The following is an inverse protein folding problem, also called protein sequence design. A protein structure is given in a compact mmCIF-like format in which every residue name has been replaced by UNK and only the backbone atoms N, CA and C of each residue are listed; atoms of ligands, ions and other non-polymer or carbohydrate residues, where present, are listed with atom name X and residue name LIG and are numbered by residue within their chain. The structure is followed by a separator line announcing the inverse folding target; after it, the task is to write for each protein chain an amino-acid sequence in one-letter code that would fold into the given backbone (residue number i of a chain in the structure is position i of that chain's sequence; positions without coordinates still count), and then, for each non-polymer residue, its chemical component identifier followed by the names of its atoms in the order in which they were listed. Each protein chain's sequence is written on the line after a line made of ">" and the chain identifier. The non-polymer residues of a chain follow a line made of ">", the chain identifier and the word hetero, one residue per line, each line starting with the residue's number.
data_IF_571792664909
#
_entry.id   IF_571792664909
#
_cell.length_a   1.000
_cell.length_b   1.000
_cell.length_c   1.000
_cell.angle_alpha   90.00
_cell.angle_beta   90.00
_cell.angle_gamma   90.00
#
_symmetry.space_group_name_H-M   'P 1'
#
loop_
_entity.id
_entity.type
_entity.pdbx_description
1 polymer ?
#
# COMPACT_ATOMS: atom_id res chain seq x y z
N UNK A 1 -40.21 30.18 35.31
CA UNK A 1 -38.77 30.42 35.26
C UNK A 1 -38.08 28.70 33.95
N UNK A 2 -38.02 28.71 32.30
CA UNK A 2 -37.65 27.37 31.79
C UNK A 2 -35.24 27.48 31.84
N UNK A 3 -35.30 26.04 32.59
CA UNK A 3 -34.41 26.14 32.73
C UNK A 3 -34.07 25.51 31.08
N UNK A 4 -33.53 26.25 30.30
CA UNK A 4 -32.62 25.69 28.88
C UNK A 4 -31.55 24.94 29.59
N UNK A 5 -31.16 23.48 29.08
CA UNK A 5 -29.84 23.12 29.28
C UNK A 5 -29.22 22.42 28.13
N UNK A 6 -28.13 23.74 28.27
CA UNK A 6 -27.58 23.52 26.91
C UNK A 6 -26.27 21.76 27.12
N UNK A 7 -27.08 20.94 26.37
CA UNK A 7 -26.24 19.55 26.00
C UNK A 7 -25.14 19.98 25.00
N UNK A 8 -23.94 19.95 25.58
CA UNK A 8 -22.36 20.15 25.07
C UNK A 8 -22.48 18.91 24.25
N UNK A 9 -22.98 19.01 23.04
CA UNK A 9 -22.46 18.06 21.44
C UNK A 9 -20.81 18.13 21.41
N UNK A 10 -19.94 17.09 22.49
CA UNK A 10 -18.84 16.65 22.12
C UNK A 10 -18.50 16.00 20.78
N UNK A 11 -17.89 16.52 19.66
CA UNK A 11 -17.93 16.84 18.43
C UNK A 11 -16.40 15.73 18.82
N UNK A 12 -17.44 14.49 18.26
CA UNK A 12 -15.87 13.03 18.50
C UNK A 12 -15.68 13.43 17.06
N UNK A 13 -14.80 14.06 16.88
CA UNK A 13 -13.64 14.35 15.64
C UNK A 13 -13.38 12.51 15.16
N UNK A 14 -13.68 12.19 14.48
CA UNK A 14 -13.05 10.49 13.94
C UNK A 14 -11.55 10.89 13.85
N UNK A 15 -10.75 10.36 14.81
CA UNK A 15 -9.76 10.35 15.00
C UNK A 15 -9.33 9.33 13.43
N UNK A 16 -9.15 9.82 11.99
CA UNK A 16 -8.55 8.85 10.90
C UNK A 16 -7.23 8.49 11.14
N UNK A 17 -7.61 7.15 12.01
CA UNK A 17 -6.32 6.23 12.41
C UNK A 17 -5.96 5.97 11.20
N UNK A 18 -4.92 6.83 10.06
CA UNK A 18 -4.09 6.16 9.06
C UNK A 18 -3.53 4.72 9.46
N UNK A 19 -3.98 3.66 8.72
CA UNK A 19 -3.51 2.23 9.32
C UNK A 19 -2.09 1.66 8.71
N UNK A 20 -1.90 0.88 9.03
CA UNK A 20 -0.76 0.12 8.56
C UNK A 20 -1.37 -0.56 8.11
N UNK A 21 -0.60 -1.01 6.48
CA UNK A 21 -1.37 -1.72 5.57
C UNK A 21 -0.27 -3.31 5.03
N UNK A 22 -1.08 -4.26 5.22
CA UNK A 22 -0.36 -5.67 4.76
C UNK A 22 -1.10 -6.16 3.36
N UNK A 23 -0.36 -5.84 2.40
CA UNK A 23 -0.75 -6.11 1.01
C UNK A 23 0.33 -7.47 0.37
N UNK A 24 -0.67 -8.39 -0.63
CA UNK A 24 -0.10 -9.53 -1.44
C UNK A 24 -0.95 -9.84 -2.68
N UNK A 25 -0.49 -10.20 -3.82
CA UNK A 25 -1.41 -11.10 -4.87
C UNK A 25 -1.72 -12.19 -4.50
N UNK A 26 -2.74 -13.21 -4.74
CA UNK A 26 -2.92 -14.30 -4.44
C UNK A 26 -3.21 -15.57 -5.58
N UNK A 27 -3.25 -14.61 -6.75
CA UNK A 27 -3.96 -15.52 -7.68
C UNK A 27 -3.17 -15.34 -9.09
N UNK A 28 -2.55 -14.31 -9.02
CA UNK A 28 -1.32 -14.39 -10.58
C UNK A 28 -0.12 -13.03 -10.30
N UNK A 29 0.68 -13.42 -11.23
CA UNK A 29 1.66 -12.05 -11.59
C UNK A 29 0.98 -11.01 -12.45
N UNK A 30 1.51 -9.88 -12.34
CA UNK A 30 1.41 -9.33 -14.20
C UNK A 30 2.49 -8.71 -13.82
N UNK A 31 3.84 -8.44 -15.26
CA UNK A 31 4.73 -7.88 -15.37
C UNK A 31 4.30 -7.26 -17.12
N UNK A 32 4.39 -5.95 -16.58
CA UNK A 32 4.22 -4.86 -17.68
C UNK A 32 5.54 -4.52 -18.73
N UNK A 33 5.90 -4.70 -19.44
CA UNK A 33 7.09 -3.51 -20.34
C UNK A 33 6.30 -2.54 -20.96
N UNK A 34 7.21 -1.82 -22.36
CA UNK A 34 6.30 -1.25 -23.26
C UNK A 34 5.93 -1.97 -24.54
N UNK A 35 5.93 -3.54 -24.25
CA UNK A 35 5.23 -3.93 -25.32
C UNK A 35 3.84 -4.71 -25.11
N UNK A 36 3.59 -4.49 -23.65
CA UNK A 36 2.24 -4.86 -22.98
C UNK A 36 2.92 -5.92 -22.00
N UNK A 37 1.78 -6.87 -21.52
CA UNK A 37 1.70 -7.58 -20.05
C UNK A 37 2.07 -8.83 -20.40
N UNK A 38 2.35 -9.45 -19.41
CA UNK A 38 2.20 -10.73 -19.11
C UNK A 38 1.46 -11.73 -18.15
N UNK A 39 0.96 -12.07 -17.84
CA UNK A 39 0.23 -12.68 -16.61
C UNK A 39 1.34 -14.45 -16.60
N UNK A 40 1.27 -14.70 -15.06
CA UNK A 40 1.99 -15.59 -14.58
C UNK A 40 1.02 -15.82 -13.80
N UNK A 41 0.01 -17.29 -13.99
CA UNK A 41 -1.20 -17.44 -12.73
C UNK A 41 -0.27 -19.19 -11.60
N UNK A 42 0.78 -19.18 -12.22
CA UNK A 42 1.76 -20.60 -12.09
C UNK A 42 2.92 -20.41 -11.79
N UNK A 43 3.35 -21.21 -10.12
CA UNK A 43 4.86 -20.67 -9.58
C UNK A 43 5.12 -20.10 -9.24
N UNK A 44 4.19 -18.78 -8.92
CA UNK A 44 4.96 -17.51 -8.57
C UNK A 44 4.97 -17.47 -7.33
N UNK A 45 5.67 -17.02 -6.73
CA UNK A 45 5.89 -16.37 -5.12
C UNK A 45 5.42 -15.26 -5.07
N UNK A 46 4.11 -15.72 -4.04
CA UNK A 46 2.85 -14.16 -3.63
C UNK A 46 3.99 -12.78 -3.06
N UNK A 47 4.22 -11.74 -3.69
CA UNK A 47 4.75 -10.81 -3.55
C UNK A 47 4.29 -10.54 -2.34
N UNK A 48 4.43 -9.71 -1.07
CA UNK A 48 4.67 -9.20 0.09
C UNK A 48 5.41 -7.53 0.28
N UNK A 49 3.87 -7.11 0.87
CA UNK A 49 3.89 -5.46 1.07
C UNK A 49 3.48 -4.87 1.92
N UNK A 50 4.20 -4.13 2.79
CA UNK A 50 3.81 -3.34 4.01
C UNK A 50 4.02 -2.09 4.12
N UNK A 51 3.19 -1.56 4.06
CA UNK A 51 2.86 0.10 4.45
C UNK A 51 2.66 0.68 5.86
N UNK A 52 3.78 1.04 6.58
CA UNK A 52 3.30 1.95 7.93
C UNK A 52 2.77 3.54 7.83
N UNK A 53 2.00 3.79 8.51
CA UNK A 53 1.40 4.64 8.64
C UNK A 53 2.19 6.41 8.20
N UNK A 54 3.61 6.20 8.70
CA UNK A 54 5.41 7.28 8.79
C UNK A 54 5.36 7.10 7.87
N UNK A 55 4.86 6.33 6.37
CA UNK A 55 5.25 6.44 5.03
C UNK A 55 6.62 5.25 4.49
N UNK A 56 6.38 4.22 5.41
CA UNK A 56 7.70 3.48 5.33
C UNK A 56 7.00 2.47 4.58
N UNK A 57 7.62 1.96 3.23
CA UNK A 57 7.09 1.35 2.49
C UNK A 57 8.28 0.01 2.07
N UNK A 58 8.06 -1.17 2.57
CA UNK A 58 8.49 -2.51 2.59
C UNK A 58 7.86 -3.31 1.22
N UNK A 59 8.24 -3.66 -0.60
CA UNK A 59 7.63 -4.85 -1.37
C UNK A 59 8.96 -5.89 -1.13
N UNK A 60 8.38 -6.98 -0.98
CA UNK A 60 9.09 -8.27 -1.11
C UNK A 60 8.70 -9.17 -2.11
N UNK A 61 9.50 -9.22 -3.16
CA UNK A 61 9.00 -10.47 -4.01
C UNK A 61 10.44 -11.74 -4.62
N UNK A 62 9.99 -12.61 -4.23
CA UNK A 62 11.09 -13.70 -4.30
C UNK A 62 11.96 -13.57 -3.34
N UNK A 63 13.14 -13.70 -3.59
CA UNK A 63 14.31 -13.39 -2.56
C UNK A 63 14.78 -12.09 -2.69
N UNK A 64 14.14 -10.73 -3.13
CA UNK A 64 14.80 -9.20 -3.00
C UNK A 64 13.35 -9.03 -2.41
N UNK A 65 14.10 -7.83 -1.55
CA UNK A 65 12.77 -6.95 -0.82
C UNK A 65 13.79 -5.54 -0.80
N UNK A 66 12.55 -4.88 -1.22
CA UNK A 66 12.86 -3.22 -1.02
C UNK A 66 12.54 -2.49 -0.28
N UNK A 67 12.99 -1.41 0.16
CA UNK A 67 12.59 -0.93 1.63
C UNK A 67 12.80 0.55 1.92
N UNK A 68 11.74 1.54 2.26
CA UNK A 68 12.39 2.80 2.02
C UNK A 68 10.99 3.51 2.60
N UNK A 69 11.02 5.23 2.14
CA UNK A 69 9.95 6.52 2.56
C UNK A 69 8.82 6.86 1.16
N UNK A 70 8.27 5.87 1.11
CA UNK A 70 6.97 6.27 0.29
C UNK A 70 6.29 8.10 1.00
N UNK A 71 6.19 9.21 -0.26
CA UNK A 71 4.91 9.82 -0.24
C UNK A 71 3.67 9.17 -0.14
N UNK A 72 2.77 9.59 0.88
CA UNK A 72 1.54 9.14 0.60
C UNK A 72 0.44 10.49 0.73
N UNK A 73 -0.52 9.84 -0.09
CA UNK A 73 -1.98 10.37 -0.56
C UNK A 73 -2.76 9.97 0.21
N UNK A 74 -3.76 10.96 0.99
CA UNK A 74 -5.30 9.84 1.25
C UNK A 74 -6.11 11.17 0.78
N UNK A 75 -6.96 10.51 -0.16
CA UNK A 75 -8.61 11.10 -0.32
C UNK A 75 -9.67 10.12 0.17
N UNK A 76 -10.05 10.58 1.32
CA UNK A 76 -11.58 9.81 1.77
C UNK A 76 -10.72 8.12 2.17
N UNK A 77 -10.95 7.30 1.18
CA UNK A 77 -11.22 5.73 1.15
C UNK A 77 -10.06 5.18 0.28
N UNK A 78 -8.98 5.96 -0.54
CA UNK A 78 -8.77 5.95 -1.55
C UNK A 78 -6.73 6.40 -0.68
N UNK A 79 -5.79 5.63 -0.52
CA UNK A 79 -4.53 5.77 -0.41
C UNK A 79 -3.81 5.32 -1.40
N UNK A 80 -3.12 6.99 -2.03
CA UNK A 80 -1.76 6.00 -2.87
C UNK A 80 -0.19 6.70 -1.90
N UNK A 81 0.71 5.69 -2.12
CA UNK A 81 1.92 5.82 -1.57
C UNK A 81 2.95 5.50 -2.83
N UNK A 82 3.56 6.84 -3.09
CA UNK A 82 4.48 6.63 -4.27
C UNK A 82 6.14 6.85 -3.83
N UNK A 83 7.18 6.22 -3.90
CA UNK A 83 8.15 5.82 -3.16
C UNK A 83 9.22 4.99 -4.61
N UNK A 84 10.13 6.32 -4.38
CA UNK A 84 11.24 6.35 -4.88
C UNK A 84 12.57 5.96 -3.87
N UNK A 85 13.65 5.08 -5.00
CA UNK A 85 14.96 4.67 -4.57
C UNK A 85 14.81 3.92 -2.82
N UNK A 86 13.64 2.82 -3.29
CA UNK A 86 13.75 1.77 -2.26
C UNK A 86 14.90 1.04 -2.25
N UNK A 87 15.74 1.12 -1.20
CA UNK A 87 17.02 0.27 -1.19
C UNK A 87 16.85 -1.15 -1.00
N UNK A 88 17.28 -2.09 -2.16
CA UNK A 88 17.45 -3.60 -2.05
C UNK A 88 18.44 -4.09 -0.41
N UNK A 89 17.15 -4.94 0.51
CA UNK A 89 18.12 -5.16 1.48
C UNK A 89 19.24 -6.20 1.00
N UNK A 90 20.23 -6.04 1.97
CA UNK A 90 21.66 -5.91 2.00
C UNK A 90 22.28 -5.91 0.83
N UNK A 91 21.55 -4.84 -0.33
CA UNK A 91 22.40 -4.49 -1.35
C UNK A 91 21.87 -3.11 -1.64
N UNK A 92 22.60 -1.58 -1.06
CA UNK A 92 21.85 -0.90 -1.03
C UNK A 92 22.00 0.34 -2.52
N UNK A 93 23.10 -0.60 -3.26
CA UNK A 93 23.28 0.36 -4.23
C UNK A 93 22.39 0.11 -5.58
N UNK A 94 21.72 -0.77 -5.65
CA UNK A 94 20.29 -1.61 -5.80
C UNK A 94 18.98 -0.78 -5.53
N UNK A 95 18.24 -0.24 -6.28
CA UNK A 95 17.02 0.75 -5.84
C UNK A 95 16.20 0.85 -6.92
N UNK A 96 14.64 0.54 -6.31
CA UNK A 96 13.51 0.88 -6.71
C UNK A 96 12.42 1.77 -6.82
N UNK A 97 11.75 1.88 -7.73
CA UNK A 97 10.57 2.95 -7.46
C UNK A 97 9.55 2.15 -7.34
N UNK A 98 8.42 2.19 -6.87
CA UNK A 98 7.01 1.68 -6.15
C UNK A 98 5.73 2.81 -6.06
N UNK A 99 4.79 2.33 -7.01
CA UNK A 99 3.52 2.74 -6.41
C UNK A 99 2.66 2.27 -5.90
N UNK A 100 2.13 2.24 -4.61
CA UNK A 100 1.02 1.31 -4.18
C UNK A 100 -0.54 2.30 -4.26
N UNK A 101 -1.43 1.97 -4.69
CA UNK A 101 -2.80 2.45 -4.41
C UNK A 101 -3.71 1.20 -3.75
N UNK A 102 -4.36 2.10 -2.39
CA UNK A 102 -5.16 1.04 -2.08
C UNK A 102 -6.42 1.82 -1.95
N UNK A 103 -7.48 0.97 -2.12
CA UNK A 103 -9.19 1.44 -1.77
C UNK A 103 -9.56 0.50 -0.87
N UNK A 104 -9.37 1.33 0.90
CA UNK A 104 -9.74 0.93 2.05
C UNK A 104 -11.30 0.46 1.78
N UNK A 105 -12.53 0.90 0.96
CA UNK A 105 -13.55 0.09 1.34
C UNK A 105 -13.59 -1.67 0.89
N UNK A 106 -12.58 -1.98 0.25
CA UNK A 106 -13.27 -3.21 -0.65
C UNK A 106 -11.69 -3.92 -0.43
N UNK A 107 -10.56 -3.37 0.49
CA UNK A 107 -9.51 -4.04 0.90
C UNK A 107 -8.47 -4.23 -0.47
N UNK A 108 -9.00 -3.65 -1.74
CA UNK A 108 -8.10 -4.12 -2.80
C UNK A 108 -7.23 -2.92 -3.00
N UNK A 109 -5.75 -3.37 -3.22
CA UNK A 109 -4.95 -2.25 -4.13
C UNK A 109 -3.81 -2.76 -5.28
N UNK A 110 -3.71 -1.88 -6.10
CA UNK A 110 -2.61 -1.98 -6.89
C UNK A 110 -0.77 -1.36 -6.96
N UNK A 111 -0.20 -2.29 -7.53
CA UNK A 111 1.03 -2.41 -7.44
C UNK A 111 1.90 -2.16 -8.59
N UNK A 112 3.02 -1.23 -8.57
CA UNK A 112 3.58 -0.71 -9.70
C UNK A 112 4.84 -0.98 -9.48
N UNK A 113 6.21 -1.29 -9.84
CA UNK A 113 7.27 -0.92 -9.78
C UNK A 113 8.22 -2.65 -10.06
N UNK A 114 9.36 -2.56 -10.40
CA UNK A 114 10.62 -3.65 -10.87
C UNK A 114 9.71 -4.07 -12.21
N UNK A 115 8.85 -3.98 -13.04
CA UNK A 115 8.26 -4.72 -13.98
C UNK A 115 6.57 -5.38 -12.95
N UNK A 116 6.49 -4.97 -12.30
CA UNK A 116 5.05 -5.55 -11.86
C UNK A 116 4.04 -4.33 -11.94
N UNK A 117 2.58 -5.08 -12.38
CA UNK A 117 1.69 -4.54 -12.19
C UNK A 117 0.56 -4.72 -12.36
N UNK A 118 -0.04 -5.17 -10.99
CA UNK A 118 -0.91 -6.33 -10.37
C UNK A 118 -2.10 -5.81 -9.42
N UNK A 119 -2.97 -6.14 -9.27
CA UNK A 119 -3.92 -5.94 -8.30
C UNK A 119 -3.37 -6.74 -7.13
N UNK A 120 -3.86 -6.64 -5.61
CA UNK A 120 -3.41 -7.29 -4.35
C UNK A 120 -4.48 -7.17 -3.83
N UNK A 121 -4.04 -7.87 -2.65
CA UNK A 121 -5.61 -7.80 -2.04
C UNK A 121 -4.74 -7.07 -0.10
N UNK A 122 -5.51 -6.34 0.44
CA UNK A 122 -4.48 -5.19 1.40
C UNK A 122 -5.46 -5.53 2.89
N UNK A 123 -5.13 -5.77 4.08
CA UNK A 123 -5.78 -5.89 4.92
C UNK A 123 -5.00 -5.03 6.23
N UNK A 124 -5.86 -4.12 7.34
CA UNK A 124 -5.54 -3.18 7.51
C UNK A 124 -4.16 -3.67 8.78
N UNK A 125 -3.12 -3.24 9.30
CA UNK A 125 -2.35 -4.10 10.71
C UNK A 125 -3.39 -3.68 11.71
N UNK A 126 -2.88 -4.71 12.97
CA UNK A 126 -3.63 -4.34 13.81
C UNK A 126 -2.81 -3.53 15.08
#
# INVERSE_FOLDING_TARGET
>A
MIRTLFLSLLLASPLTYAANWSCKNHDFEIYCGARGCEINQENFTPMYIQLQQAGELKVCAYSACWSGQAKILYDRQHLLASANELAMDGQKDIAANFILAINENNQTGFIQGEGFAMPVQCEPEK
#
